data_IF_241369927804
#
_entry.id   IF_241369927804
#
_cell.length_a   1.000
_cell.length_b   1.000
_cell.length_c   1.000
_cell.angle_alpha   90.00
_cell.angle_beta   90.00
_cell.angle_gamma   90.00
#
_symmetry.space_group_name_H-M   'P 1'
#
loop_
_entity.id
_entity.type
_entity.pdbx_description
1 polymer ?
#
# COMPACT_ATOMS: atom_id res chain seq x y z
N UNK A 1 46.29 -13.35 22.48
CA UNK A 1 44.83 -13.65 22.16
C UNK A 1 44.20 -12.61 21.58
N UNK A 2 43.66 -12.47 20.71
CA UNK A 2 42.82 -11.95 19.38
C UNK A 2 41.29 -11.27 20.02
N UNK A 3 41.28 -10.43 20.80
CA UNK A 3 40.26 -10.19 20.98
C UNK A 3 39.24 -10.11 19.83
N UNK A 4 37.77 -10.46 19.81
CA UNK A 4 36.79 -10.96 18.50
C UNK A 4 35.61 -9.90 19.27
N UNK A 5 35.53 -8.70 19.00
CA UNK A 5 34.55 -8.07 18.87
C UNK A 5 33.74 -8.26 17.87
N UNK A 6 32.80 -9.04 18.38
CA UNK A 6 31.44 -10.04 17.74
C UNK A 6 30.37 -8.70 17.97
N UNK A 7 30.59 -7.48 16.76
CA UNK A 7 30.10 -6.45 16.38
C UNK A 7 28.25 -6.59 16.12
N UNK A 8 27.40 -8.16 16.73
CA UNK A 8 26.20 -7.89 16.40
C UNK A 8 25.71 -6.19 15.97
N UNK A 9 25.73 -5.83 14.70
CA UNK A 9 24.87 -4.95 14.23
C UNK A 9 23.30 -5.11 14.38
N UNK A 10 23.10 -4.90 15.42
CA UNK A 10 21.31 -4.93 15.54
C UNK A 10 20.96 -4.31 14.52
N UNK A 11 20.64 -5.13 13.38
CA UNK A 11 19.72 -4.76 11.68
C UNK A 11 18.64 -4.33 12.64
N UNK A 12 18.56 -2.60 12.08
CA UNK A 12 17.76 -1.67 12.43
C UNK A 12 16.71 -2.81 11.83
N UNK A 13 15.34 -2.79 12.66
CA UNK A 13 13.85 -3.40 12.05
C UNK A 13 13.84 -2.59 10.76
N UNK A 14 14.01 -2.72 9.28
CA UNK A 14 13.21 -2.02 8.65
C UNK A 14 11.86 -2.10 8.42
N UNK A 15 11.31 -2.02 9.00
CA UNK A 15 9.95 -2.31 9.16
C UNK A 15 8.78 -1.46 9.00
N UNK A 16 9.35 0.35 8.68
CA UNK A 16 8.86 1.05 8.47
C UNK A 16 9.14 1.09 6.33
N UNK A 17 7.18 0.66 6.29
CA UNK A 17 7.16 1.15 4.33
C UNK A 17 5.88 1.61 4.33
N UNK A 18 5.38 2.47 3.47
CA UNK A 18 4.87 3.42 3.39
C UNK A 18 3.71 2.41 1.94
N UNK A 19 2.70 2.70 2.27
CA UNK A 19 1.86 2.29 0.60
C UNK A 19 1.70 3.55 0.03
N UNK A 20 2.02 3.36 -1.28
CA UNK A 20 1.50 4.13 -2.13
C UNK A 20 0.67 4.42 -3.39
N UNK A 21 0.13 4.89 -4.37
CA UNK A 21 -0.69 4.52 -4.88
C UNK A 21 -0.62 5.37 -6.37
N UNK A 22 -0.52 4.83 -7.24
CA UNK A 22 0.17 5.14 -8.80
C UNK A 22 -1.58 5.05 -9.80
N UNK A 23 -1.97 5.61 -10.87
CA UNK A 23 -2.24 5.36 -11.65
C UNK A 23 -1.50 5.80 -13.14
N UNK A 24 -1.17 4.64 -13.82
CA UNK A 24 -0.70 4.84 -14.77
C UNK A 24 0.94 5.12 -14.83
N UNK A 25 0.87 4.59 -14.06
CA UNK A 25 2.91 4.56 -13.74
C UNK A 25 3.38 6.17 -12.79
N UNK A 26 1.90 7.19 -12.13
CA UNK A 26 2.48 8.08 -11.77
C UNK A 26 1.64 8.04 -10.63
N UNK A 27 2.78 8.62 -9.45
CA UNK A 27 1.94 8.41 -8.38
C UNK A 27 1.18 9.66 -8.13
N UNK A 28 -0.28 8.99 -7.26
CA UNK A 28 -1.37 10.02 -7.60
C UNK A 28 -1.71 10.21 -5.91
N UNK A 29 -1.42 11.51 -5.19
CA UNK A 29 -2.33 12.25 -4.03
C UNK A 29 -3.78 11.73 -4.64
N UNK A 30 -4.61 10.60 -3.99
CA UNK A 30 -6.06 10.51 -4.01
C UNK A 30 -6.72 11.66 -3.24
N UNK A 31 -5.71 12.21 -2.37
CA UNK A 31 -7.09 13.21 -1.96
C UNK A 31 -7.31 14.55 -3.05
N UNK A 32 -8.93 14.63 -2.80
CA UNK A 32 -9.41 15.30 -3.95
C UNK A 32 -9.41 15.19 -5.19
N UNK A 33 -9.08 14.01 -5.33
CA UNK A 33 -8.77 13.52 -6.85
C UNK A 33 -10.42 12.82 -6.88
N UNK A 34 -10.43 12.59 -8.62
CA UNK A 34 -11.64 11.74 -8.95
C UNK A 34 -11.61 10.37 -8.62
N UNK A 35 -12.37 9.58 -8.93
CA UNK A 35 -12.46 8.35 -8.65
C UNK A 35 -11.92 7.57 -10.26
N UNK A 36 -10.51 6.86 -10.02
CA UNK A 36 -9.97 6.27 -11.11
C UNK A 36 -10.64 4.79 -11.78
N UNK A 37 -10.74 4.19 -12.97
CA UNK A 37 -11.02 2.99 -12.86
C UNK A 37 -9.98 2.32 -12.63
N UNK A 38 -8.45 2.39 -12.49
CA UNK A 38 -7.87 1.15 -11.88
C UNK A 38 -6.85 2.12 -11.51
N UNK A 39 -6.15 1.52 -10.41
CA UNK A 39 -4.86 2.07 -9.68
C UNK A 39 -3.79 0.79 -9.61
N UNK A 40 -2.69 1.14 -8.95
CA UNK A 40 -1.75 0.34 -8.71
C UNK A 40 -0.80 0.81 -7.60
N UNK A 41 -1.16 -0.37 -6.62
CA UNK A 41 -0.66 -0.36 -5.10
C UNK A 41 1.09 -0.90 -4.68
N UNK A 42 1.81 0.29 -4.81
CA UNK A 42 3.29 0.05 -4.29
C UNK A 42 3.55 0.07 -2.30
N UNK A 43 4.28 -0.83 -1.86
CA UNK A 43 4.50 -0.82 -0.54
C UNK A 43 5.92 -0.52 -0.90
N UNK A 44 6.24 1.15 -0.38
CA UNK A 44 8.09 1.71 -0.64
C UNK A 44 8.35 1.97 0.56
N UNK A 45 9.52 0.96 1.33
CA UNK A 45 10.31 0.92 2.66
C UNK A 45 11.08 2.58 2.54
N UNK A 46 11.00 3.02 3.87
CA UNK A 46 11.77 4.38 4.20
C UNK A 46 13.23 4.27 3.13
N UNK A 47 13.70 5.32 2.34
CA UNK A 47 14.81 5.31 2.29
C UNK A 47 15.83 5.93 2.92
N UNK A 48 15.92 4.87 4.57
CA UNK A 48 17.34 5.01 5.23
C UNK A 48 17.43 3.33 5.59
N UNK A 49 16.61 2.86 5.45
CA UNK A 49 16.51 1.72 4.83
C UNK A 49 17.10 1.31 3.18
N UNK A 50 18.37 0.12 3.33
CA UNK A 50 18.61 -0.17 2.00
C UNK A 50 18.04 -0.18 0.87
N UNK A 51 18.45 0.70 -0.01
CA UNK A 51 17.52 0.62 -1.22
C UNK A 51 17.37 -0.81 -2.17
N UNK A 52 17.92 -1.86 -1.76
CA UNK A 52 17.62 -2.64 -2.28
C UNK A 52 16.27 -3.69 -2.45
N UNK A 53 15.75 -3.87 -1.10
CA UNK A 53 14.33 -4.26 -0.80
C UNK A 53 12.70 -3.97 -0.88
N UNK A 54 12.78 -4.73 -2.21
CA UNK A 54 11.65 -4.36 -2.62
C UNK A 54 10.39 -5.76 -2.05
N UNK A 55 8.96 -4.24 -1.58
CA UNK A 55 8.30 -4.46 -0.67
C UNK A 55 7.00 -4.87 -1.53
N UNK A 56 6.19 -6.40 -1.05
CA UNK A 56 4.68 -6.69 -1.40
C UNK A 56 4.07 -6.89 -0.07
N UNK A 57 2.71 -6.88 -0.48
CA UNK A 57 1.60 -7.16 0.94
C UNK A 57 1.33 -8.45 0.32
N UNK A 58 0.68 -9.21 1.25
CA UNK A 58 -0.28 -10.23 1.44
C UNK A 58 -1.70 -9.55 0.84
N UNK A 59 -2.34 -9.25 1.26
CA UNK A 59 -3.77 -8.89 0.61
C UNK A 59 -3.45 -7.86 1.06
N UNK A 60 -4.60 -7.55 0.20
CA UNK A 60 -5.38 -6.10 0.13
C UNK A 60 -7.12 -5.86 -0.04
N UNK A 61 -8.02 -4.59 0.87
CA UNK A 61 -8.94 -4.89 0.87
C UNK A 61 -9.15 -3.32 0.90
N UNK A 62 -10.36 -2.99 -0.22
CA UNK A 62 -10.26 -1.42 -1.08
C UNK A 62 -12.20 -1.64 -0.63
N UNK A 63 -12.45 -0.32 0.08
CA UNK A 63 -13.65 -0.15 0.16
C UNK A 63 -14.25 1.29 0.25
N UNK A 64 -15.67 0.90 -1.07
CA UNK A 64 -15.93 2.67 -1.09
C UNK A 64 -16.78 2.95 -0.02
N UNK A 65 -17.07 3.99 1.04
CA UNK A 65 -17.57 4.25 1.81
C UNK A 65 -18.42 5.38 2.20
N UNK A 66 -19.41 5.21 2.31
CA UNK A 66 -20.40 6.49 2.15
C UNK A 66 -20.99 6.92 3.94
N UNK A 67 -21.31 8.06 3.96
CA UNK A 67 -21.40 8.37 5.86
C UNK A 67 -21.51 7.16 6.46
N UNK A 68 -19.97 6.78 6.47
CA UNK A 68 -19.82 5.35 7.36
C UNK A 68 -20.43 3.97 6.62
N UNK A 69 -20.62 3.82 5.71
CA UNK A 69 -21.80 2.88 5.11
C UNK A 69 -20.89 2.32 3.89
N UNK A 70 -20.66 0.91 3.55
CA UNK A 70 -19.98 0.29 2.41
C UNK A 70 -21.43 0.71 1.40
N UNK A 71 -20.55 1.37 0.22
CA UNK A 71 -21.28 1.22 -1.04
C UNK A 71 -21.71 0.20 -1.42
N UNK A 72 -20.33 -0.73 -1.59
CA UNK A 72 -20.98 -2.05 -2.41
C UNK A 72 -19.95 -2.84 -1.38
N UNK A 73 -19.90 -4.27 -2.19
CA UNK A 73 -19.16 -5.42 -1.06
C UNK A 73 -17.30 -4.68 -1.38
N UNK A 74 -16.96 -4.99 -0.58
CA UNK A 74 -14.68 -4.54 -0.24
C UNK A 74 -14.26 -5.40 -1.59
N UNK A 75 -13.44 -4.86 -2.57
CA UNK A 75 -12.66 -5.70 -3.58
C UNK A 75 -10.95 -6.41 -2.57
N UNK A 76 -11.59 -7.84 -2.62
CA UNK A 76 -10.54 -8.17 -1.62
C UNK A 76 -8.91 -8.47 -2.68
N UNK A 77 -7.86 -8.11 -3.03
CA UNK A 77 -6.83 -8.56 -3.89
C UNK A 77 -5.50 -8.59 -3.32
N UNK A 78 -4.82 -9.77 -3.59
CA UNK A 78 -2.97 -10.24 -4.01
C UNK A 78 -2.31 -9.51 -4.25
N UNK A 79 -3.06 -8.78 -6.06
CA UNK A 79 -2.22 -8.19 -6.98
C UNK A 79 -1.96 -6.53 -6.97
N UNK A 80 -1.06 -6.14 -7.22
CA UNK A 80 -0.61 -4.62 -6.81
C UNK A 80 -1.55 -3.94 -7.29
N UNK A 81 -1.93 -4.17 -9.28
CA UNK A 81 -3.24 -3.82 -9.59
C UNK A 81 -4.56 -4.04 -9.49
N UNK A 82 -5.74 -2.89 -8.98
CA UNK A 82 -6.74 -2.99 -9.03
C UNK A 82 -7.92 -2.59 -9.89
N UNK A 83 -8.83 -2.98 -9.91
CA UNK A 83 -9.94 -2.64 -10.74
C UNK A 83 -11.03 -1.53 -10.22
N UNK A 84 -11.50 -0.86 -10.00
CA UNK A 84 -12.21 0.38 -9.96
C UNK A 84 -13.25 0.34 -10.47
N UNK A 85 -13.86 -0.23 -11.58
CA UNK A 85 -14.54 0.34 -12.59
C UNK A 85 -16.18 0.05 -12.12
N UNK A 86 -16.23 -0.89 -11.42
CA UNK A 86 -17.70 -0.99 -10.13
C UNK A 86 -17.61 -0.23 -9.37
N UNK A 87 -16.61 0.04 -8.56
CA UNK A 87 -17.04 1.15 -7.41
C UNK A 87 -17.06 2.49 -8.34
N UNK A 88 -16.50 3.15 -9.52
CA UNK A 88 -16.57 4.29 -10.08
C UNK A 88 -17.75 4.60 -10.96
N UNK A 89 -18.75 3.75 -11.07
CA UNK A 89 -20.49 3.51 -11.27
C UNK A 89 -21.23 4.20 -10.40
N UNK A 90 -20.85 3.73 -8.80
CA UNK A 90 -21.60 4.70 -8.20
C UNK A 90 -21.15 5.33 -7.46
N UNK A 91 -20.03 5.71 -7.23
CA UNK A 91 -19.05 7.03 -6.52
C UNK A 91 -20.30 8.02 -6.37
N UNK A 92 -20.11 8.91 -5.66
CA UNK A 92 -20.21 9.88 -5.10
C UNK A 92 -19.62 11.16 -4.56
N UNK A 93 -19.64 12.09 -5.26
CA UNK A 93 -18.46 13.57 -4.17
C UNK A 93 -18.79 13.28 -2.86
N UNK A 94 -17.71 13.01 -2.69
CA UNK A 94 -17.30 13.00 -0.67
C UNK A 94 -17.67 11.33 -0.10
N UNK A 95 -17.45 10.47 -0.97
CA UNK A 95 -17.46 9.25 -0.96
C UNK A 95 -16.11 9.14 -0.41
N UNK A 96 -15.48 8.26 0.53
CA UNK A 96 -14.29 7.60 0.76
C UNK A 96 -13.89 6.28 0.31
N UNK A 97 -12.45 6.57 -0.63
CA UNK A 97 -12.27 5.01 -0.72
C UNK A 97 -10.88 4.61 0.55
N UNK A 98 -11.16 3.56 0.96
CA UNK A 98 -10.46 3.46 2.20
C UNK A 98 -9.66 1.73 2.01
N UNK A 99 -8.41 1.71 2.20
CA UNK A 99 -7.39 0.25 1.23
C UNK A 99 -6.83 0.28 2.54
N UNK A 100 -6.82 -1.36 3.01
CA UNK A 100 -6.27 -1.99 4.00
C UNK A 100 -5.56 -2.88 3.65
N UNK A 101 -3.81 -2.37 3.72
CA UNK A 101 -2.78 -3.57 3.43
C UNK A 101 -2.54 -4.70 4.47
N UNK A 102 -3.00 -5.63 4.45
CA UNK A 102 -2.12 -6.91 5.28
C UNK A 102 -0.78 -7.37 5.33
N UNK A 103 -0.42 -7.50 6.17
CA UNK A 103 1.24 -7.54 6.17
C UNK A 103 1.95 -7.51 4.83
N UNK A 104 3.43 -7.93 5.15
CA UNK A 104 4.17 -7.62 3.56
C UNK A 104 5.20 -9.07 3.94
N UNK A 105 5.65 -8.63 2.72
CA UNK A 105 7.04 -10.01 2.50
C UNK A 105 7.97 -9.16 1.72
N UNK A 106 9.28 -9.05 2.09
CA UNK A 106 10.47 -8.55 1.94
C UNK A 106 10.54 -9.49 0.59
N UNK A 107 10.66 -8.81 -1.13
CA UNK A 107 11.91 -9.48 -2.09
C UNK A 107 12.73 -9.05 -1.64
N UNK A 108 13.48 -10.35 -1.31
CA UNK A 108 15.14 -10.13 -1.40
C UNK A 108 15.82 -9.95 -2.75
N UNK A 109 16.48 -8.40 -2.75
CA UNK A 109 17.45 -9.21 -3.90
C UNK A 109 18.75 -9.76 -3.47
N UNK A 110 18.86 -11.03 -4.08
CA UNK A 110 20.15 -12.04 -3.71
C UNK A 110 21.24 -11.56 -2.49
N UNK A 111 21.10 -12.16 -1.56
CA UNK A 111 22.07 -11.74 -0.01
C UNK A 111 21.43 -11.56 0.81
N UNK A 112 19.69 -11.66 1.34
CA UNK A 112 19.19 -10.86 2.52
C UNK A 112 18.21 -11.99 2.76
N UNK A 113 17.74 -12.59 4.26
CA UNK A 113 17.04 -13.80 4.15
C UNK A 113 15.64 -12.99 3.78
N UNK A 114 14.43 -13.16 2.95
CA UNK A 114 12.91 -12.21 3.47
C UNK A 114 12.57 -12.63 4.80
N UNK A 115 12.54 -11.44 5.53
CA UNK A 115 11.47 -11.05 6.74
C UNK A 115 10.42 -11.02 6.60
N UNK A 116 9.02 -11.94 7.10
CA UNK A 116 7.57 -11.65 6.95
C UNK A 116 7.05 -10.58 8.09
N UNK A 117 7.07 -9.48 7.45
CA UNK A 117 6.08 -8.45 8.32
C UNK A 117 4.49 -8.72 8.87
N UNK A 118 4.21 -8.78 9.75
CA UNK A 118 2.73 -9.30 10.12
C UNK A 118 1.84 -7.96 10.27
N UNK A 119 2.53 -6.55 9.81
CA UNK A 119 1.80 -5.37 10.18
C UNK A 119 0.27 -5.28 9.30
N UNK A 120 -1.03 -4.61 9.32
CA UNK A 120 -1.89 -4.11 8.70
C UNK A 120 -1.37 -2.03 8.82
N UNK A 121 -1.48 -2.03 7.44
CA UNK A 121 -1.51 -0.59 6.71
C UNK A 121 -3.15 -0.33 6.46
N UNK A 122 -3.30 0.47 6.84
CA UNK A 122 -5.15 1.73 6.87
C UNK A 122 -4.22 2.99 6.07
N UNK A 123 -5.02 3.10 4.44
CA UNK A 123 -4.99 4.00 3.80
C UNK A 123 -6.53 4.53 3.52
N UNK A 124 -6.93 5.56 3.62
CA UNK A 124 -8.02 6.52 3.68
C UNK A 124 -7.71 7.81 2.65
N UNK A 125 -8.87 7.96 1.97
CA UNK A 125 -8.62 9.00 1.35
C UNK A 125 -10.12 9.27 0.65
N UNK A 126 -10.41 10.74 0.73
CA UNK A 126 -11.61 11.50 0.37
C UNK A 126 -11.55 11.16 -1.14
N UNK A 127 -12.51 11.25 -1.89
CA UNK A 127 -12.98 11.08 -3.21
C UNK A 127 -13.78 12.22 -3.59
N UNK A 128 -13.38 13.35 -4.52
CA UNK A 128 -13.79 13.89 -5.08
C UNK A 128 -14.44 13.54 -6.53
N UNK A 129 -15.19 14.51 -7.08
CA UNK A 129 -15.75 14.39 -8.32
C UNK A 129 -15.11 15.45 -9.51
N UNK A 130 -14.65 14.90 -10.77
CA UNK A 130 -13.72 15.92 -11.61
C UNK A 130 -15.16 16.57 -12.06
N UNK A 131 -14.99 18.05 -11.49
CA UNK A 131 -16.21 18.97 -12.35
C UNK A 131 -15.72 18.97 -14.05
N UNK A 132 -16.65 18.29 -14.44
CA UNK A 132 -17.04 18.36 -16.11
C UNK A 132 -16.25 19.52 -16.46
#
# INVERSE_FOLDING_TARGET
>A
MLASSSWAAAQTKCSDYELKVYQNGQEVDMKNSPLVSSLSLVLVGDTSCASMIAYRFKSAELTLVREKTLVLPAIKTNKPEVDLTEFKKVYQPGDQLVIEVEGSTEEATADVEPEEGGETLSYSVVVNWPLQ
#
